data_IF_042922893046
#
_entry.id   IF_042922893046
#
_cell.length_a   1.000
_cell.length_b   1.000
_cell.length_c   1.000
_cell.angle_alpha   90.00
_cell.angle_beta   90.00
_cell.angle_gamma   90.00
#
_symmetry.space_group_name_H-M   'P 1'
#
loop_
_entity.id
_entity.type
_entity.pdbx_description
1 polymer ?
#
# COMPACT_ATOMS: atom_id res chain seq x y z
N UNK A 1 -5.12 -6.65 -75.21
CA UNK A 1 -5.36 -7.31 -74.07
C UNK A 1 -5.02 -6.64 -72.89
N UNK A 2 -5.95 -5.89 -71.73
CA UNK A 2 -5.68 -5.19 -71.03
C UNK A 2 -6.61 -5.97 -70.16
N UNK A 3 -4.89 -6.49 -68.70
CA UNK A 3 -5.60 -7.13 -67.43
C UNK A 3 -6.43 -6.29 -66.75
N UNK A 4 -7.75 -6.85 -66.34
CA UNK A 4 -8.40 -5.80 -65.01
C UNK A 4 -7.99 -5.89 -63.70
N UNK A 5 -8.18 -4.95 -63.01
CA UNK A 5 -7.88 -4.89 -61.88
C UNK A 5 -8.82 -5.25 -61.05
N UNK A 6 -8.37 -6.29 -60.21
CA UNK A 6 -8.88 -7.30 -58.89
C UNK A 6 -9.47 -6.39 -57.51
N UNK A 7 -10.36 -6.18 -56.82
CA UNK A 7 -10.14 -5.50 -56.03
C UNK A 7 -10.12 -6.43 -54.87
N UNK A 8 -8.84 -6.16 -53.94
CA UNK A 8 -8.69 -6.54 -52.38
C UNK A 8 -9.72 -6.49 -51.57
N UNK A 9 -10.88 -7.15 -51.25
CA UNK A 9 -11.66 -6.78 -50.16
C UNK A 9 -10.87 -7.23 -48.86
N UNK A 10 -11.20 -5.83 -48.00
CA UNK A 10 -10.33 -6.00 -46.78
C UNK A 10 -11.26 -7.23 -45.89
N UNK A 11 -9.99 -7.84 -45.30
CA UNK A 11 -10.10 -8.81 -44.14
C UNK A 11 -10.29 -8.53 -42.94
N UNK A 12 -11.25 -7.91 -42.44
CA UNK A 12 -11.56 -7.75 -40.75
C UNK A 12 -10.67 -8.74 -40.17
N UNK A 13 -9.46 -8.31 -39.35
CA UNK A 13 -8.63 -8.88 -38.24
C UNK A 13 -9.43 -8.22 -36.70
N UNK A 14 -10.74 -8.67 -36.41
CA UNK A 14 -11.11 -8.58 -35.08
C UNK A 14 -10.47 -9.29 -34.17
N UNK A 15 -9.04 -8.73 -33.81
CA UNK A 15 -8.27 -8.57 -32.42
C UNK A 15 -9.06 -8.58 -31.31
N UNK A 16 -8.92 -9.86 -30.97
CA UNK A 16 -9.37 -9.44 -29.60
C UNK A 16 -8.12 -8.97 -28.81
N UNK A 17 -7.61 -7.63 -29.26
CA UNK A 17 -6.52 -7.00 -27.92
C UNK A 17 -7.12 -6.67 -26.90
N UNK A 18 -6.97 -7.75 -25.64
CA UNK A 18 -7.68 -7.11 -24.26
C UNK A 18 -6.20 -6.47 -24.66
N UNK A 19 -6.44 -5.30 -24.22
CA UNK A 19 -5.20 -4.46 -23.17
C UNK A 19 -4.64 -5.08 -22.47
N UNK A 20 -3.12 -4.56 -22.39
CA UNK A 20 -2.34 -4.85 -21.31
C UNK A 20 -3.54 -4.45 -19.50
N UNK A 21 -3.58 -5.37 -18.84
CA UNK A 21 -4.43 -5.71 -17.92
C UNK A 21 -3.80 -4.34 -17.19
N UNK A 22 -3.80 -2.73 -16.77
CA UNK A 22 -4.31 -2.08 -15.83
C UNK A 22 -3.79 -2.89 -14.56
N UNK A 23 -2.45 -2.69 -13.68
CA UNK A 23 -2.24 -3.41 -12.37
C UNK A 23 -3.01 -2.93 -11.27
N UNK A 24 -2.46 -3.86 -10.50
CA UNK A 24 -3.26 -3.44 -8.78
C UNK A 24 -2.53 -2.62 -8.49
N UNK A 25 -2.62 -1.87 -7.24
CA UNK A 25 -2.16 -1.22 -6.01
C UNK A 25 -2.80 -2.65 -5.17
N UNK A 26 -1.23 -3.12 -4.35
CA UNK A 26 -2.11 -3.93 -3.20
C UNK A 26 -1.62 -3.62 -1.43
N UNK A 27 -2.52 -3.43 -0.71
CA UNK A 27 -2.58 -3.38 0.29
C UNK A 27 -2.32 -4.35 1.54
N UNK A 28 -1.37 -4.41 1.88
CA UNK A 28 -0.96 -5.56 3.03
C UNK A 28 -0.95 -5.08 4.80
N UNK A 29 -2.34 -6.00 5.39
CA UNK A 29 -2.45 -5.61 6.43
C UNK A 29 -1.81 -7.23 6.97
N UNK A 30 -1.44 -6.88 8.45
CA UNK A 30 -0.93 -7.81 9.34
C UNK A 30 -1.86 -8.06 10.48
N UNK A 31 -2.33 -9.65 10.39
CA UNK A 31 -3.04 -9.90 11.98
C UNK A 31 -2.60 -10.62 12.59
N UNK A 32 -2.69 -10.57 13.99
CA UNK A 32 -2.22 -11.31 14.54
C UNK A 32 -0.96 -10.98 16.34
N UNK A 33 -0.34 -10.17 14.83
CA UNK A 33 1.46 -9.53 15.45
C UNK A 33 1.11 -7.91 15.52
N UNK A 34 0.69 -7.46 14.73
CA UNK A 34 0.66 -5.66 14.57
C UNK A 34 -0.66 -4.65 14.84
N UNK A 35 -0.75 -4.54 15.99
CA UNK A 35 -2.03 -3.59 16.17
C UNK A 35 -2.66 -2.58 15.34
N UNK A 36 -1.23 -1.62 14.89
CA UNK A 36 -1.77 -1.10 13.78
C UNK A 36 -1.68 -0.93 12.55
N UNK A 37 -1.41 -1.97 12.10
CA UNK A 37 -1.99 -2.43 11.06
C UNK A 37 -3.11 -3.37 11.01
N UNK A 38 -3.26 -4.09 12.21
CA UNK A 38 -4.85 -4.16 11.74
C UNK A 38 -6.08 -2.85 12.33
N UNK A 39 -5.71 -1.93 12.90
CA UNK A 39 -6.36 -0.79 13.45
C UNK A 39 -6.61 0.22 11.99
N UNK A 40 -5.28 0.23 11.17
CA UNK A 40 -5.31 1.03 9.90
C UNK A 40 -6.40 0.32 9.14
N UNK A 41 -6.48 -1.20 8.93
CA UNK A 41 -7.05 -1.88 7.88
C UNK A 41 -8.40 -2.03 8.59
N UNK A 42 -8.88 -1.95 10.07
CA UNK A 42 -10.28 -1.74 10.20
C UNK A 42 -10.96 -0.63 10.16
N UNK A 43 -9.79 0.79 10.03
CA UNK A 43 -10.55 1.84 9.29
C UNK A 43 -10.52 2.04 7.84
N UNK A 44 -9.55 1.69 7.13
CA UNK A 44 -9.89 1.62 6.02
C UNK A 44 -10.95 1.32 4.99
N UNK A 45 -11.39 0.18 5.68
CA UNK A 45 -12.51 -0.92 5.94
C UNK A 45 -13.97 -0.18 6.24
N UNK A 46 -13.79 0.57 7.39
CA UNK A 46 -14.92 1.61 7.76
C UNK A 46 -15.13 2.98 6.71
N UNK A 47 -14.28 3.15 6.45
CA UNK A 47 -14.19 4.92 5.45
C UNK A 47 -15.11 4.11 3.74
N UNK A 48 -14.15 2.76 3.30
CA UNK A 48 -14.89 2.65 1.57
C UNK A 48 -15.19 1.82 1.29
N UNK A 49 -16.35 2.06 0.85
CA UNK A 49 -17.09 0.81 0.01
C UNK A 49 -16.71 -0.77 -0.45
N UNK A 50 -15.88 -1.68 0.46
CA UNK A 50 -15.10 -2.52 -0.30
C UNK A 50 -16.33 -4.05 -0.54
N UNK A 51 -15.80 -4.25 -1.85
CA UNK A 51 -16.22 -5.68 -2.21
C UNK A 51 -15.38 -6.57 -1.77
N UNK A 52 -15.99 -7.43 -1.59
CA UNK A 52 -15.50 -9.31 -1.10
C UNK A 52 -14.13 -9.67 -2.17
N UNK A 53 -13.15 -9.80 -1.76
CA UNK A 53 -12.00 -10.40 -3.05
C UNK A 53 -11.77 -11.67 -2.92
N UNK A 54 -10.77 -12.26 -3.74
CA UNK A 54 -10.81 -14.08 -3.21
C UNK A 54 -10.16 -13.96 -2.14
N UNK A 55 -9.95 -15.48 -1.74
CA UNK A 55 -9.06 -15.38 -0.57
C UNK A 55 -8.07 -15.80 -1.41
N UNK A 56 -6.94 -15.52 -0.48
CA UNK A 56 -5.53 -15.79 -0.82
C UNK A 56 -4.82 -16.28 0.18
N UNK A 57 -4.19 -17.45 0.13
CA UNK A 57 -3.19 -18.07 1.18
C UNK A 57 -4.25 -18.25 2.23
N UNK A 58 -5.32 -18.65 2.24
CA UNK A 58 -6.45 -19.25 2.84
C UNK A 58 -6.85 -18.34 4.02
N UNK A 59 -6.51 -16.36 3.64
CA UNK A 59 -6.84 -15.34 4.76
C UNK A 59 -7.68 -14.36 3.62
N UNK A 60 -8.43 -13.53 3.75
CA UNK A 60 -9.67 -13.03 3.17
C UNK A 60 -9.05 -11.57 2.27
N UNK A 61 -9.58 -10.94 1.09
CA UNK A 61 -9.09 -10.02 0.76
C UNK A 61 -10.04 -9.54 0.53
N UNK A 62 -10.25 -7.77 -0.05
CA UNK A 62 -11.52 -7.26 -0.47
C UNK A 62 -10.64 -6.37 -1.42
N UNK A 63 -12.05 -6.05 -2.52
CA UNK A 63 -11.30 -4.97 -3.82
C UNK A 63 -12.15 -4.12 -3.97
N UNK A 64 -11.75 -3.09 -4.30
CA UNK A 64 -12.24 -1.38 -5.09
C UNK A 64 -11.84 -1.43 -6.36
N UNK A 65 -12.08 -1.07 -7.23
CA UNK A 65 -11.62 -0.83 -8.50
C UNK A 65 -9.66 -1.57 -8.89
N UNK A 66 -9.06 -0.92 -8.96
CA UNK A 66 -7.97 -1.52 -8.80
C UNK A 66 -6.94 -1.32 -8.02
N UNK A 67 -7.65 -1.20 -6.51
CA UNK A 67 -6.74 -1.58 -5.42
C UNK A 67 -7.85 -2.51 -4.50
N UNK A 68 -6.82 -3.53 -4.35
CA UNK A 68 -6.72 -4.44 -3.38
C UNK A 68 -6.28 -4.32 -1.88
N UNK A 69 -7.11 -5.03 -0.82
CA UNK A 69 -6.66 -5.18 0.22
C UNK A 69 -6.94 -6.70 0.56
N UNK A 70 -5.02 -6.82 0.95
CA UNK A 70 -5.21 -8.45 1.44
C UNK A 70 -4.60 -7.96 3.44
N UNK A 71 -5.17 -8.95 3.71
CA UNK A 71 -5.57 -9.44 5.51
C UNK A 71 -4.96 -11.04 6.02
N UNK A 72 -3.87 -10.71 5.94
CA UNK A 72 -2.77 -11.77 5.93
C UNK A 72 -2.63 -11.98 7.77
N UNK A 73 -2.24 -13.40 8.20
CA UNK A 73 -1.42 -13.47 9.47
C UNK A 73 -0.27 -13.29 9.64
N UNK A 74 0.38 -13.06 10.74
CA UNK A 74 1.93 -12.86 10.72
C UNK A 74 2.55 -11.10 10.45
N UNK A 75 3.75 -11.66 10.87
CA UNK A 75 4.58 -10.03 10.85
C UNK A 75 4.82 -10.12 8.65
N UNK A 76 4.20 -8.64 8.68
CA UNK A 76 4.94 -8.40 7.07
C UNK A 76 6.22 -8.46 6.88
N UNK A 77 6.96 -7.95 7.65
CA UNK A 77 8.58 -7.52 7.59
C UNK A 77 9.92 -8.51 7.34
N UNK A 78 8.88 -9.97 7.72
CA UNK A 78 9.95 -11.27 7.24
C UNK A 78 9.56 -12.04 6.23
N UNK A 79 8.21 -11.43 5.02
CA UNK A 79 7.50 -11.78 4.28
C UNK A 79 8.01 -11.26 3.02
N UNK A 80 9.09 -11.65 2.09
CA UNK A 80 9.82 -11.25 1.24
C UNK A 80 8.28 -11.85 -0.18
N UNK A 81 8.58 -11.17 -1.42
CA UNK A 81 7.41 -11.24 -2.84
C UNK A 81 6.40 -11.80 -2.20
N UNK A 82 6.02 -10.47 -1.24
CA UNK A 82 4.78 -10.81 -1.70
C UNK A 82 3.59 -9.79 -2.73
N UNK A 83 3.94 -9.39 -3.39
CA UNK A 83 3.23 -9.27 -5.09
C UNK A 83 3.17 -10.42 -5.36
N UNK A 84 4.10 -10.71 -6.06
CA UNK A 84 4.58 -12.27 -6.40
C UNK A 84 3.65 -13.08 -6.20
N UNK A 85 3.62 -13.46 -4.85
CA UNK A 85 2.58 -14.39 -3.99
C UNK A 85 1.04 -14.07 -4.22
N UNK A 86 0.60 -12.96 -4.08
CA UNK A 86 -0.24 -12.27 -4.76
C UNK A 86 -0.87 -12.81 -6.68
N UNK A 87 0.45 -12.24 -7.37
CA UNK A 87 0.11 -12.42 -8.81
C UNK A 87 -0.09 -13.83 -9.05
N UNK A 88 0.91 -14.87 -8.98
CA UNK A 88 0.68 -16.21 -8.57
C UNK A 88 -0.74 -16.85 -8.51
N UNK A 89 -1.35 -16.84 -6.89
CA UNK A 89 -2.70 -16.92 -6.85
C UNK A 89 -4.10 -16.28 -7.50
N UNK A 90 -3.79 -15.13 -7.85
CA UNK A 90 -4.85 -14.33 -8.39
C UNK A 90 -4.86 -14.18 -10.39
N UNK A 91 -3.57 -14.28 -10.39
CA UNK A 91 -3.66 -13.94 -11.92
C UNK A 91 -3.41 -12.61 -11.71
N UNK A 92 -3.86 -11.52 -11.02
CA UNK A 92 -3.62 -10.33 -11.08
C UNK A 92 -2.07 -9.68 -10.72
N UNK A 93 -1.58 -8.69 -12.04
CA UNK A 93 -0.54 -7.91 -12.02
C UNK A 93 -0.65 -6.61 -10.64
N UNK A 94 0.59 -7.00 -9.38
CA UNK A 94 0.57 -5.88 -9.08
C UNK A 94 1.86 -4.76 -9.32
N UNK A 95 0.84 -3.86 -9.55
CA UNK A 95 2.20 -2.35 -9.40
C UNK A 95 3.09 -1.98 -8.78
N UNK A 96 2.32 -2.27 -7.67
CA UNK A 96 3.07 -1.57 -6.20
C UNK A 96 2.06 -2.04 -5.15
N UNK A 97 3.05 -2.41 -3.99
CA UNK A 97 2.27 -2.66 -2.41
C UNK A 97 2.66 -1.63 -1.78
N UNK A 98 1.58 -1.34 -0.78
CA UNK A 98 1.99 -0.66 -0.06
C UNK A 98 1.35 -1.40 1.59
N UNK A 99 2.47 -1.23 2.59
CA UNK A 99 2.57 -2.29 4.07
C UNK A 99 1.62 -1.11 5.16
N UNK A 100 1.12 -0.95 5.66
CA UNK A 100 0.61 -0.45 6.51
C UNK A 100 0.83 -1.18 7.69
N UNK A 101 1.39 -0.82 9.02
CA UNK A 101 2.20 -1.33 9.72
C UNK A 101 2.81 -0.56 11.37
N UNK A 102 3.53 -1.23 12.18
CA UNK A 102 3.68 -0.68 13.42
C UNK A 102 5.16 0.51 12.98
N UNK A 103 5.04 1.79 13.68
CA UNK A 103 6.47 1.93 13.54
C UNK A 103 6.84 1.92 15.47
N UNK A 104 7.73 1.35 15.98
CA UNK A 104 8.61 1.52 17.68
C UNK A 104 9.11 2.43 17.79
N UNK A 105 9.41 3.27 18.52
CA UNK A 105 10.81 4.33 18.84
C UNK A 105 10.68 4.49 20.48
N UNK A 106 12.03 4.28 21.27
CA UNK A 106 12.27 4.76 22.39
C UNK A 106 11.91 6.37 23.16
N UNK A 107 12.04 6.95 21.35
CA UNK A 107 10.75 9.02 21.52
C UNK A 107 9.04 8.23 21.81
N UNK A 108 8.44 8.16 22.41
CA UNK A 108 7.16 8.38 23.11
C UNK A 108 6.17 9.05 22.28
N UNK A 109 6.73 9.39 21.24
CA UNK A 109 5.83 10.27 20.43
C UNK A 109 4.66 10.06 19.45
N UNK A 110 3.01 10.65 19.24
CA UNK A 110 2.31 10.06 18.48
C UNK A 110 2.99 10.51 17.20
N UNK A 111 3.43 9.31 15.97
CA UNK A 111 3.52 10.00 14.61
C UNK A 111 2.93 8.83 13.92
N UNK A 112 3.03 9.77 12.07
CA UNK A 112 2.77 8.72 11.28
C UNK A 112 4.23 8.99 10.33
N UNK A 113 4.42 7.46 9.40
CA UNK A 113 5.53 7.56 8.97
C UNK A 113 5.77 7.59 7.53
N UNK A 114 6.43 7.48 6.50
CA UNK A 114 6.73 6.86 5.57
C UNK A 114 7.60 6.45 5.18
N UNK A 115 8.26 5.26 4.70
CA UNK A 115 9.36 5.06 4.17
C UNK A 115 9.68 3.84 3.04
N UNK A 116 10.78 3.55 2.55
CA UNK A 116 10.66 3.06 1.17
C UNK A 116 11.82 1.34 2.35
N UNK A 117 11.31 0.23 1.86
CA UNK A 117 11.59 -1.16 2.22
C UNK A 117 13.50 -1.33 1.52
N UNK A 118 14.14 -1.75 2.60
CA UNK A 118 15.91 -2.11 2.17
C UNK A 118 17.02 -2.39 3.49
N UNK A 119 17.89 -2.80 3.24
CA UNK A 119 19.26 -2.96 3.82
C UNK A 119 20.10 -2.49 2.99
N UNK A 120 20.47 -1.28 3.08
CA UNK A 120 21.60 -0.84 1.59
C UNK A 120 22.66 -0.92 3.05
N UNK A 121 22.26 -0.48 4.25
CA UNK A 121 23.09 -0.32 5.27
C UNK A 121 24.25 -1.57 5.67
N UNK A 122 23.55 -2.95 5.28
CA UNK A 122 24.30 -4.04 5.40
C UNK A 122 24.91 -4.25 4.49
N UNK A 123 26.44 -5.10 4.44
CA UNK A 123 27.34 -6.41 3.53
C UNK A 123 26.26 -6.92 3.11
N UNK A 124 26.94 -7.42 1.81
CA UNK A 124 26.02 -8.66 1.42
C UNK A 124 26.11 -9.89 2.00
N UNK A 125 27.24 -10.06 2.88
CA UNK A 125 26.85 -11.43 3.89
C UNK A 125 26.48 -11.43 5.07
N UNK A 126 26.14 -10.27 5.59
CA UNK A 126 25.38 -9.89 7.15
C UNK A 126 23.76 -10.42 6.56
N UNK A 127 23.15 -10.75 7.71
CA UNK A 127 21.65 -11.44 7.93
C UNK A 127 21.06 -10.45 8.33
N UNK A 128 20.02 -9.63 7.57
CA UNK A 128 19.29 -8.53 8.06
C UNK A 128 18.04 -9.24 9.18
N UNK A 129 18.17 -8.74 10.40
CA UNK A 129 17.44 -8.74 11.85
C UNK A 129 15.96 -8.75 11.48
N UNK A 130 15.47 -7.86 10.74
CA UNK A 130 13.91 -7.45 10.45
C UNK A 130 13.70 -7.76 9.12
N UNK A 131 13.78 -8.85 8.31
CA UNK A 131 13.84 -9.42 6.78
C UNK A 131 14.86 -8.50 5.33
N UNK A 132 13.89 -8.78 4.44
CA UNK A 132 14.46 -8.58 3.11
C UNK A 132 16.07 -8.93 2.85
N UNK A 133 17.00 -8.27 1.80
CA UNK A 133 17.81 -8.89 1.69
C UNK A 133 19.33 -7.50 1.79
N UNK A 134 20.44 -7.56 2.26
CA UNK A 134 20.83 -7.13 2.75
C UNK A 134 21.90 -6.43 1.65
N UNK A 135 22.14 -5.08 1.99
CA UNK A 135 22.84 -4.51 0.39
C UNK A 135 21.88 -4.04 -0.37
N UNK A 136 20.43 -4.79 -0.37
CA UNK A 136 19.62 -3.98 -1.40
C UNK A 136 18.86 -3.05 -0.67
N UNK A 137 18.17 -2.37 -1.79
CA UNK A 137 16.93 -1.68 -1.59
C UNK A 137 15.95 -2.07 -2.46
N UNK A 138 14.68 -2.06 -2.27
CA UNK A 138 13.18 -2.33 -2.76
C UNK A 138 13.01 -0.90 -3.30
N UNK A 139 12.61 -0.94 -4.38
CA UNK A 139 11.99 0.27 -5.46
C UNK A 139 10.86 0.97 -4.60
N UNK A 140 11.26 2.17 -4.26
CA UNK A 140 10.25 2.55 -4.14
C UNK A 140 8.95 2.80 -4.71
N UNK A 141 7.86 3.01 -3.70
CA UNK A 141 6.56 3.45 -4.48
C UNK A 141 6.23 4.63 -5.20
N UNK A 142 5.61 4.40 -6.37
CA UNK A 142 5.85 5.88 -7.02
C UNK A 142 4.57 7.06 -6.47
N UNK A 143 5.48 7.92 -6.06
CA UNK A 143 4.96 9.04 -5.18
C UNK A 143 5.21 9.12 -4.08
N UNK A 144 5.76 8.59 -3.57
CA UNK A 144 6.38 8.95 -1.77
C UNK A 144 6.28 10.39 -1.28
N UNK A 145 7.28 10.93 -2.22
CA UNK A 145 6.87 12.60 -1.76
C UNK A 145 5.02 13.09 -1.87
N UNK A 146 4.21 12.82 -3.19
CA UNK A 146 3.22 13.05 -2.49
C UNK A 146 2.48 13.02 -1.68
N UNK A 147 2.54 11.53 -1.39
CA UNK A 147 1.61 10.94 0.08
C UNK A 147 2.51 11.62 1.16
N UNK A 148 3.46 11.50 1.41
CA UNK A 148 4.07 12.63 2.24
C UNK A 148 3.37 13.96 2.34
N UNK A 149 3.37 14.49 1.52
CA UNK A 149 2.34 16.45 1.44
C UNK A 149 1.31 15.68 1.57
N UNK A 150 0.45 14.71 1.45
CA UNK A 150 -0.74 14.88 1.58
C UNK A 150 -1.03 14.23 3.09
N UNK A 151 -0.42 13.44 3.75
CA UNK A 151 -0.11 13.22 5.24
C UNK A 151 0.12 14.86 5.54
N UNK A 152 0.48 15.51 5.46
CA UNK A 152 1.34 16.73 6.61
C UNK A 152 -0.34 17.44 6.19
N UNK A 153 -0.82 17.65 5.13
CA UNK A 153 -1.99 18.42 4.79
C UNK A 153 -2.98 17.76 5.86
N UNK A 154 -3.37 16.28 5.56
CA UNK A 154 -4.32 15.68 6.24
C UNK A 154 -4.16 15.89 8.05
N UNK A 155 -2.82 15.61 8.06
CA UNK A 155 -2.90 15.96 9.47
C UNK A 155 -2.98 17.34 10.20
N UNK A 156 -2.95 18.36 9.78
CA UNK A 156 -3.32 19.78 9.96
C UNK A 156 -4.82 19.89 9.34
N UNK A 157 -5.00 19.20 8.65
CA UNK A 157 -6.89 19.79 8.37
C UNK A 157 -7.15 18.57 9.47
N UNK A 158 -7.25 17.99 9.79
CA UNK A 158 -7.50 17.16 11.13
C UNK A 158 -7.38 17.75 12.18
N UNK A 159 -6.94 18.71 12.44
CA UNK A 159 -6.22 19.56 13.70
C UNK A 159 -5.24 18.18 14.68
N UNK A 160 -4.74 17.72 14.31
CA UNK A 160 -3.69 16.77 14.84
C UNK A 160 -2.23 17.18 15.38
N UNK A 161 -2.24 18.40 15.93
CA UNK A 161 -1.11 18.90 15.86
C UNK A 161 -0.13 18.51 16.85
N UNK A 162 -0.58 17.37 17.81
CA UNK A 162 0.28 16.68 18.71
C UNK A 162 1.15 15.24 17.99
N UNK A 163 0.41 15.85 16.48
CA UNK A 163 1.25 14.00 15.89
C UNK A 163 2.12 14.46 15.33
N UNK A 164 3.40 13.85 14.92
CA UNK A 164 4.57 14.19 13.84
C UNK A 164 4.41 13.30 12.91
N UNK A 165 4.60 14.11 11.66
CA UNK A 165 4.88 13.11 10.41
C UNK A 165 6.32 12.99 9.78
N UNK A 166 6.34 11.89 9.60
CA UNK A 166 8.15 11.86 8.74
C UNK A 166 8.17 11.13 8.02
N UNK A 167 9.26 11.65 7.33
CA UNK A 167 10.32 10.70 6.51
C UNK A 167 11.21 9.50 6.86
N UNK A 168 11.14 8.68 6.66
CA UNK A 168 12.29 7.61 7.75
C UNK A 168 13.22 7.49 6.61
N UNK A 169 14.32 6.67 7.00
CA UNK A 169 15.44 6.42 6.19
C UNK A 169 15.30 4.79 5.42
N UNK A 170 15.33 4.69 4.44
CA UNK A 170 15.06 3.17 3.50
C UNK A 170 15.85 1.91 5.27
N UNK A 171 15.36 0.91 5.85
CA UNK A 171 15.46 -0.04 6.67
C UNK A 171 14.29 -1.01 6.65
N UNK A 172 14.85 -2.05 6.81
CA UNK A 172 14.19 -3.27 6.98
C UNK A 172 13.37 -4.13 5.81
N UNK A 173 13.14 -5.22 6.10
CA UNK A 173 12.36 -6.18 4.61
C UNK A 173 10.52 -5.30 4.73
N UNK A 174 9.49 -6.39 4.18
CA UNK A 174 10.48 -7.00 3.16
C UNK A 174 11.17 -7.06 2.29
N UNK A 175 11.78 -8.39 1.37
CA UNK A 175 12.09 -7.30 -0.21
C UNK A 175 11.75 -7.90 -1.16
N UNK A 176 11.52 -7.26 -2.21
CA UNK A 176 10.60 -7.77 -3.69
C UNK A 176 11.18 -7.02 -4.90
N UNK A 177 10.69 -7.77 -5.93
CA UNK A 177 11.11 -6.80 -6.95
C UNK A 177 10.12 -5.40 -7.12
N UNK A 178 8.93 -5.90 -6.73
CA UNK A 178 8.06 -4.57 -7.23
C UNK A 178 8.13 -3.39 -6.83
N UNK A 179 7.40 -2.34 -6.79
CA UNK A 179 7.46 -1.03 -6.09
C UNK A 179 6.82 -1.19 -4.87
N UNK A 180 7.25 -0.70 -3.77
CA UNK A 180 7.13 -0.80 -2.31
C UNK A 180 7.06 0.06 -1.28
N UNK A 181 6.22 0.68 -0.38
CA UNK A 181 6.25 1.38 0.67
C UNK A 181 5.79 1.39 1.84
N UNK A 182 6.26 1.44 3.61
CA UNK A 182 5.26 1.23 4.39
C UNK A 182 4.77 2.55 4.44
N UNK A 183 3.76 2.95 5.50
CA UNK A 183 3.54 3.40 6.17
C UNK A 183 2.92 3.27 7.31
N UNK A 184 3.77 4.02 8.44
CA UNK A 184 3.47 3.31 9.39
C UNK A 184 2.64 4.28 11.11
N UNK A 185 2.02 3.54 11.56
CA UNK A 185 1.17 4.14 12.82
C UNK A 185 2.32 3.84 14.14
N UNK A 186 3.01 5.00 15.02
CA UNK A 186 3.36 4.76 15.92
C UNK A 186 3.03 6.04 16.94
N UNK A 187 3.95 6.06 17.78
CA UNK A 187 5.81 4.65 18.34
C UNK A 187 5.49 3.76 19.51
N UNK A 188 4.36 3.49 19.69
CA UNK A 188 4.23 2.56 20.86
C UNK A 188 2.47 1.80 21.27
N UNK A 189 2.54 0.85 21.59
CA UNK A 189 1.34 0.30 21.92
C UNK A 189 -0.44 1.04 22.01
N UNK A 190 0.26 2.12 22.88
CA UNK A 190 -0.96 3.59 22.90
C UNK A 190 -1.42 4.13 21.85
N UNK A 191 -0.21 4.60 21.02
CA UNK A 191 -0.28 5.19 19.72
C UNK A 191 -1.01 4.10 18.69
N UNK A 192 -0.67 2.92 18.29
CA UNK A 192 -0.90 1.90 17.63
C UNK A 192 -2.57 1.82 17.71
N UNK A 193 -2.99 1.72 18.70
CA UNK A 193 -4.58 1.84 18.44
C UNK A 193 -4.99 2.80 18.68
N UNK A 194 -4.57 3.69 18.38
CA UNK A 194 -4.99 5.20 18.45
C UNK A 194 -5.83 5.22 17.22
N UNK A 195 -7.41 5.82 17.59
CA UNK A 195 -8.46 6.10 16.54
C UNK A 195 -7.89 7.09 15.41
N UNK A 196 -7.47 8.02 16.09
CA UNK A 196 -7.20 8.77 15.25
C UNK A 196 -6.15 8.99 14.21
N UNK A 197 -4.77 8.15 14.84
CA UNK A 197 -4.15 7.91 13.84
C UNK A 197 -4.16 6.88 13.12
N UNK A 198 -5.28 6.19 13.36
CA UNK A 198 -5.66 4.50 12.39
C UNK A 198 -7.01 5.45 11.23
N UNK A 199 -7.29 6.32 11.62
CA UNK A 199 -8.18 7.30 11.28
C UNK A 199 -7.49 8.00 9.82
N UNK A 200 -6.20 8.90 10.57
CA UNK A 200 -5.91 9.87 9.73
C UNK A 200 -4.92 9.07 8.36
N UNK A 201 -4.29 7.57 8.85
CA UNK A 201 -3.40 7.14 7.65
C UNK A 201 -4.80 5.99 6.83
N UNK A 202 -5.86 6.07 7.23
CA UNK A 202 -7.06 5.56 5.95
C UNK A 202 -7.21 6.23 4.98
N UNK A 203 -7.52 7.55 5.20
CA UNK A 203 -8.02 8.87 4.87
C UNK A 203 -6.63 9.18 3.66
N UNK A 204 -5.89 9.03 4.56
CA UNK A 204 -4.79 9.48 3.38
C UNK A 204 -4.58 8.25 1.96
N UNK A 205 -4.35 6.77 2.62
CA UNK A 205 -4.55 5.88 1.59
C UNK A 205 -5.79 6.34 0.77
N UNK A 206 -6.87 6.80 0.98
CA UNK A 206 -8.02 6.07 0.13
C UNK A 206 -7.67 7.43 -0.44
N UNK A 207 -7.75 9.19 -0.07
CA UNK A 207 -7.04 9.99 -0.95
C UNK A 207 -6.38 9.97 -2.02
N UNK A 208 -4.97 9.16 -1.72
CA UNK A 208 -4.12 9.48 -2.47
C UNK A 208 -4.75 8.05 -3.67
N UNK A 209 -5.02 6.99 -3.53
CA UNK A 209 -5.48 5.84 -4.17
C UNK A 209 -6.80 6.96 -4.66
N UNK A 210 -7.34 7.82 -4.65
CA UNK A 210 -8.29 8.23 -5.58
C UNK A 210 -10.10 7.38 -5.09
N UNK A 211 -10.07 6.33 -3.66
CA UNK A 211 -10.81 5.80 -3.52
C UNK A 211 -12.08 6.41 -3.03
N UNK A 212 -13.53 6.17 -3.30
CA UNK A 212 -14.37 6.61 -2.90
C UNK A 212 -14.82 6.78 -1.17
N UNK A 213 -14.65 7.47 -0.91
CA UNK A 213 -14.65 7.04 1.06
C UNK A 213 -15.14 8.33 1.52
N UNK A 214 -16.20 8.28 3.26
CA UNK A 214 -16.75 9.03 3.92
C UNK A 214 -14.99 8.95 4.42
N UNK A 215 -15.05 10.81 5.10
CA UNK A 215 -14.50 11.12 5.95
C UNK A 215 -14.72 10.94 7.11
N UNK A 216 -13.69 10.55 8.36
CA UNK A 216 -13.48 9.63 9.47
C UNK A 216 -13.50 11.46 10.66
N UNK A 217 -13.17 12.11 10.06
CA UNK A 217 -13.18 12.83 11.30
C UNK A 217 -14.48 14.66 10.59
N UNK A 218 -15.18 14.50 10.05
CA UNK A 218 -16.48 14.63 9.35
C UNK A 218 -16.49 15.56 8.69
N UNK A 219 -17.34 16.68 8.54
CA UNK A 219 -17.13 17.85 7.81
C UNK A 219 -16.37 19.46 8.69
N UNK A 220 -15.14 18.47 9.19
CA UNK A 220 -14.38 19.68 9.89
C UNK A 220 -13.21 19.75 9.02
N UNK A 221 -13.87 20.59 8.41
CA UNK A 221 -12.88 21.49 7.31
C UNK A 221 -13.34 22.44 5.85
N UNK A 222 -14.40 21.98 5.60
CA UNK A 222 -15.19 23.08 4.52
C UNK A 222 -15.72 24.03 5.15
N UNK A 223 -14.76 25.44 5.74
CA UNK A 223 -14.72 26.45 6.30
C UNK A 223 -14.10 27.53 6.28
N UNK A 224 -13.05 28.26 5.59
CA UNK A 224 -12.71 29.43 5.28
C UNK A 224 -11.50 30.16 4.59
#
# INVERSE_FOLDING_TARGET
>A
MKQKRTERTGNERDGDASGPASGITLIVISAGEDEASENIGGWLRAIVDWEEGPEVGGVPSWRCADVRLWWRWGRQLGEDCLDDRWEEETGEKVEQTIHLTRHTSKNCVPMVTIHAFGNPQLLWDEDPPEGGTAGLAVPPASGMAQWYRALVRLAREAEMQEWETHLEATHRGPWQEGPAMAIELGSNEEHWRSDEGGALIALLVAEELGLEHRNPFGERGALR
#
